data_IF_454361597177
#
_entry.id   IF_454361597177
#
_cell.length_a   1.000
_cell.length_b   1.000
_cell.length_c   1.000
_cell.angle_alpha   90.00
_cell.angle_beta   90.00
_cell.angle_gamma   90.00
#
_symmetry.space_group_name_H-M   'P 1'
#
loop_
_entity.id
_entity.type
_entity.pdbx_description
1 polymer ?
#
# COMPACT_ATOMS: atom_id res chain seq x y z
N UNK A 1 6.38 24.29 -16.85
CA UNK A 1 7.06 22.44 -16.96
C UNK A 1 6.90 22.31 -15.23
N UNK A 2 5.99 21.52 -14.76
CA UNK A 2 6.26 20.75 -13.16
C UNK A 2 7.30 19.87 -13.34
N UNK A 3 7.73 19.82 -11.92
CA UNK A 3 8.67 18.65 -11.52
C UNK A 3 8.00 17.36 -11.85
N UNK A 4 7.05 17.02 -11.77
CA UNK A 4 6.05 15.63 -12.05
C UNK A 4 6.19 15.49 -13.82
N UNK A 5 5.80 16.35 -14.44
CA UNK A 5 6.18 16.35 -15.49
C UNK A 5 7.28 15.99 -15.98
N UNK A 6 8.05 16.83 -15.60
CA UNK A 6 9.70 16.16 -16.13
C UNK A 6 9.75 15.29 -15.75
N UNK A 7 9.62 14.58 -14.09
CA UNK A 7 9.92 13.18 -14.00
C UNK A 7 9.08 12.12 -14.86
N UNK A 8 8.16 12.29 -15.49
CA UNK A 8 7.42 11.56 -16.48
C UNK A 8 8.40 11.31 -17.55
N UNK A 9 8.42 12.52 -17.97
CA UNK A 9 9.43 12.61 -19.04
C UNK A 9 10.59 11.73 -19.23
N UNK A 10 11.07 11.92 -18.04
CA UNK A 10 12.59 10.81 -17.45
C UNK A 10 12.18 9.56 -17.30
N UNK A 11 11.10 9.26 -17.10
CA UNK A 11 10.59 7.92 -17.11
C UNK A 11 10.62 7.18 -18.26
N UNK A 12 9.83 8.13 -19.25
CA UNK A 12 9.57 7.86 -20.55
C UNK A 12 10.77 7.32 -21.54
N UNK A 13 11.96 7.84 -20.72
CA UNK A 13 13.24 7.95 -21.87
C UNK A 13 14.09 6.23 -21.34
N UNK A 14 13.44 5.94 -20.06
CA UNK A 14 14.30 4.74 -19.67
C UNK A 14 13.91 3.92 -20.43
N UNK A 15 15.40 2.48 -20.60
CA UNK A 15 15.29 1.58 -21.59
C UNK A 15 14.78 0.88 -20.51
N UNK A 16 14.07 -0.28 -20.98
CA UNK A 16 13.67 -1.74 -20.90
C UNK A 16 14.12 -2.03 -19.60
N UNK A 17 14.94 -2.53 -19.29
CA UNK A 17 16.23 -2.46 -17.80
C UNK A 17 16.22 -1.33 -17.00
N UNK A 18 16.21 -0.07 -17.10
CA UNK A 18 16.45 0.78 -16.25
C UNK A 18 14.38 0.86 -15.83
N UNK A 19 13.35 0.45 -16.61
CA UNK A 19 11.97 0.37 -16.27
C UNK A 19 11.82 -0.78 -15.23
N UNK A 20 12.48 -1.49 -15.48
CA UNK A 20 12.37 -3.20 -14.71
C UNK A 20 12.97 -2.75 -13.53
N UNK A 21 13.95 -2.09 -13.53
CA UNK A 21 14.75 -1.77 -11.77
C UNK A 21 13.91 -0.80 -11.38
N UNK A 22 13.27 0.37 -12.10
CA UNK A 22 12.28 1.43 -11.74
C UNK A 22 11.12 0.63 -11.24
N UNK A 23 10.40 0.00 -11.56
CA UNK A 23 9.38 -0.83 -11.22
C UNK A 23 9.45 -1.66 -10.09
N UNK A 24 10.80 -2.24 -9.96
CA UNK A 24 11.20 -3.04 -8.68
C UNK A 24 11.03 -2.53 -7.22
N UNK A 25 11.50 -1.30 -7.76
CA UNK A 25 11.74 -0.26 -6.93
C UNK A 25 11.21 0.43 -6.38
N UNK A 26 9.70 0.80 -6.97
CA UNK A 26 8.63 1.56 -6.67
C UNK A 26 7.72 1.24 -6.32
N UNK A 27 7.79 -0.33 -6.47
CA UNK A 27 6.68 -1.43 -5.97
C UNK A 27 7.10 -1.36 -3.78
N UNK A 28 8.33 -1.72 -3.62
CA UNK A 28 8.47 -1.72 -2.49
C UNK A 28 8.50 -0.18 -1.47
N UNK A 29 8.88 0.60 -2.85
CA UNK A 29 8.59 2.51 -1.80
C UNK A 29 7.10 2.60 -1.63
N UNK A 30 6.30 2.25 -2.68
CA UNK A 30 4.62 2.24 -2.53
C UNK A 30 4.46 1.47 -1.16
N UNK A 31 5.09 0.12 -0.92
CA UNK A 31 4.37 -0.30 0.09
C UNK A 31 5.12 0.31 1.49
N UNK A 32 6.08 0.51 1.47
CA UNK A 32 6.69 0.97 2.98
C UNK A 32 5.30 2.67 2.76
N UNK A 33 4.77 3.03 1.90
CA UNK A 33 4.19 4.29 2.52
C UNK A 33 3.08 4.03 2.65
N UNK A 34 2.13 2.92 2.05
CA UNK A 34 0.97 2.16 2.47
C UNK A 34 1.42 1.50 4.02
N UNK A 35 2.49 0.59 4.03
CA UNK A 35 2.39 0.54 5.78
C UNK A 35 2.61 2.05 7.17
N UNK A 36 2.85 2.77 6.36
CA UNK A 36 3.74 3.99 7.29
C UNK A 36 1.72 4.30 7.17
N UNK A 37 1.08 4.51 6.59
CA UNK A 37 -0.36 4.82 6.67
C UNK A 37 -1.07 3.31 7.17
N UNK A 38 -1.08 2.59 7.03
CA UNK A 38 -1.82 1.92 7.68
C UNK A 38 -1.50 1.74 9.49
N UNK A 39 0.03 2.17 9.78
CA UNK A 39 -0.08 1.74 11.06
C UNK A 39 -0.49 3.28 11.53
N UNK A 40 -0.31 4.47 10.76
CA UNK A 40 -1.25 6.07 11.35
C UNK A 40 -2.71 5.52 11.33
N UNK A 41 -3.30 4.53 10.75
CA UNK A 41 -4.74 4.46 10.66
C UNK A 41 -5.11 3.81 12.13
N UNK A 42 -4.37 2.42 11.88
CA UNK A 42 -4.28 1.65 13.17
C UNK A 42 -3.98 2.42 14.78
N UNK A 43 -3.05 3.17 14.86
CA UNK A 43 -3.13 4.27 16.14
C UNK A 43 -4.01 5.12 16.35
N UNK A 44 -4.66 5.89 15.25
CA UNK A 44 -6.04 6.46 15.47
C UNK A 44 -7.25 5.80 15.00
N UNK A 45 -6.78 4.27 15.53
CA UNK A 45 -8.09 3.79 15.92
C UNK A 45 -9.61 3.72 15.11
N UNK A 46 -8.88 4.30 13.54
CA UNK A 46 -10.14 3.76 12.45
C UNK A 46 -10.11 2.52 11.90
N UNK A 47 -9.68 1.50 12.42
CA UNK A 47 -10.09 0.02 11.81
C UNK A 47 -10.44 -0.90 13.56
N UNK A 48 -10.77 0.09 14.32
CA UNK A 48 -11.60 -0.86 15.82
C UNK A 48 -12.94 -1.50 15.29
N UNK A 49 -13.43 -0.45 14.37
CA UNK A 49 -14.91 -1.37 14.32
C UNK A 49 -15.15 -2.05 13.52
N UNK A 50 -14.13 -2.52 12.51
CA UNK A 50 -13.98 -3.68 11.70
C UNK A 50 -13.16 -4.66 12.60
N UNK A 51 -11.84 -4.46 13.54
CA UNK A 51 -11.54 -5.35 14.52
C UNK A 51 -12.87 -5.87 15.14
N UNK A 52 -13.84 -5.23 15.71
CA UNK A 52 -14.77 -5.50 16.43
C UNK A 52 -15.65 -6.85 15.81
N UNK A 53 -16.05 -5.94 14.85
CA UNK A 53 -17.24 -6.88 13.99
C UNK A 53 -16.36 -8.07 13.30
N UNK A 54 -14.98 -8.27 13.05
CA UNK A 54 -14.57 -9.62 12.56
C UNK A 54 -14.32 -10.19 13.90
N UNK A 55 -14.35 -9.78 14.82
CA UNK A 55 -14.37 -10.92 16.17
C UNK A 55 -15.90 -11.69 16.53
N UNK A 56 -16.57 -10.71 16.87
CA UNK A 56 -18.11 -11.22 16.60
C UNK A 56 -19.00 -12.18 15.16
N UNK A 57 -18.21 -11.63 14.31
CA UNK A 57 -18.15 -12.79 13.31
C UNK A 57 -17.66 -14.27 13.34
N UNK A 58 -16.62 -14.05 13.98
CA UNK A 58 -15.70 -15.91 13.99
C UNK A 58 -16.29 -16.25 15.47
N UNK A 59 -16.67 -15.30 16.15
CA UNK A 59 -17.42 -15.87 17.47
C UNK A 59 -19.21 -16.67 16.97
N UNK A 60 -19.81 -15.83 16.33
CA UNK A 60 -20.78 -16.49 15.46
C UNK A 60 -20.28 -17.59 14.41
N UNK A 61 -19.72 -18.11 13.93
CA UNK A 61 -19.16 -19.12 13.29
C UNK A 61 -18.87 -18.81 11.47
N UNK A 62 -19.16 -17.57 11.61
CA UNK A 62 -19.40 -17.36 10.16
C UNK A 62 -18.00 -17.04 9.26
N UNK A 63 -16.58 -17.55 10.08
CA UNK A 63 -15.52 -17.33 10.02
C UNK A 63 -14.84 -18.70 10.01
N UNK A 64 -13.79 -19.36 9.81
CA UNK A 64 -12.70 -19.97 10.27
C UNK A 64 -11.44 -19.71 10.45
N UNK A 65 -10.84 -20.87 10.99
CA UNK A 65 -9.43 -20.78 11.05
C UNK A 65 -8.84 -20.77 9.36
N UNK A 66 -7.60 -20.36 9.32
CA UNK A 66 -6.84 -20.06 7.82
C UNK A 66 -6.34 -22.16 7.64
#
# INVERSE_FOLDING_TARGET
MNLLEETIKRVESFSEEELRAFREWFEEFDARIWDEKLERDVRAGKLDDLATRAMEDFKKGKCTEL
#
